data_IF_528821643655
#
_entry.id   IF_528821643655
#
_cell.length_a   1.000
_cell.length_b   1.000
_cell.length_c   1.000
_cell.angle_alpha   90.00
_cell.angle_beta   90.00
_cell.angle_gamma   90.00
#
_symmetry.space_group_name_H-M   'P 1'
#
loop_
_entity.id
_entity.type
_entity.pdbx_description
1 polymer ?
#
# COMPACT_ATOMS: atom_id res chain seq x y z
N UNK A 1 -6.77 11.85 19.60
CA UNK A 1 -7.50 11.25 18.59
C UNK A 1 -7.58 10.18 18.22
N UNK A 2 -8.48 9.32 17.76
CA UNK A 2 -8.25 7.46 17.73
C UNK A 2 -8.29 7.25 16.21
N UNK A 3 -7.28 7.36 15.82
CA UNK A 3 -6.87 6.32 14.32
C UNK A 3 -6.88 5.13 14.16
N UNK A 4 -7.27 4.42 13.14
CA UNK A 4 -7.39 2.79 11.91
C UNK A 4 -6.19 3.24 11.37
N UNK A 5 -4.83 2.22 11.26
CA UNK A 5 -4.31 1.99 10.29
C UNK A 5 -3.90 0.66 10.05
N UNK A 6 -3.46 0.51 8.42
CA UNK A 6 -2.62 -0.74 8.34
C UNK A 6 -1.34 -0.92 9.35
N UNK A 7 -1.49 -2.36 9.51
CA UNK A 7 -0.51 -2.90 10.23
C UNK A 7 0.77 -2.52 9.59
N UNK A 8 2.03 -2.02 10.76
CA UNK A 8 3.25 -1.97 10.54
C UNK A 8 3.99 -2.72 11.31
N UNK A 9 5.21 -3.18 10.51
CA UNK A 9 6.19 -4.22 11.43
C UNK A 9 7.19 -3.23 11.88
N UNK A 10 7.78 -3.42 13.32
CA UNK A 10 7.29 -4.02 14.41
C UNK A 10 6.34 -3.22 15.31
N UNK A 11 5.01 -2.90 14.86
CA UNK A 11 3.82 -2.48 15.75
C UNK A 11 3.76 -3.64 16.73
N UNK A 12 3.57 -3.85 18.47
CA UNK A 12 2.92 -4.24 19.30
C UNK A 12 2.36 -3.18 20.06
N UNK A 13 0.80 -3.87 21.23
CA UNK A 13 0.20 -3.02 21.58
C UNK A 13 1.34 -2.55 22.91
N UNK A 14 0.95 -0.73 23.27
CA UNK A 14 1.22 -0.58 24.30
C UNK A 14 2.96 0.31 23.72
N UNK A 15 3.07 -0.18 22.42
CA UNK A 15 4.26 0.47 21.61
C UNK A 15 3.82 1.65 20.90
N UNK A 16 4.71 2.95 21.20
CA UNK A 16 4.42 4.28 20.59
C UNK A 16 4.59 4.39 18.83
N UNK A 17 3.82 5.13 18.09
CA UNK A 17 4.45 5.40 17.12
C UNK A 17 4.07 6.59 16.47
N UNK A 18 5.12 7.28 16.15
CA UNK A 18 5.05 8.14 15.34
C UNK A 18 4.11 8.76 13.84
N UNK A 19 3.34 9.27 14.22
CA UNK A 19 2.27 9.62 12.56
C UNK A 19 3.43 10.55 11.62
N UNK A 20 4.51 11.39 12.18
CA UNK A 20 5.07 12.66 11.41
C UNK A 20 5.60 11.80 10.73
N UNK A 21 6.30 10.85 10.64
CA UNK A 21 7.87 9.92 10.09
C UNK A 21 7.11 8.78 10.07
N UNK A 22 6.33 8.01 10.15
CA UNK A 22 5.63 6.57 10.61
C UNK A 22 6.68 6.13 11.30
N UNK A 23 7.25 5.89 12.58
CA UNK A 23 8.21 5.61 13.04
C UNK A 23 8.00 5.01 14.00
N UNK A 24 8.32 3.63 14.46
CA UNK A 24 7.96 2.75 15.58
C UNK A 24 8.97 3.21 17.06
N UNK A 25 8.26 3.23 18.20
CA UNK A 25 9.08 4.07 19.42
C UNK A 25 9.15 2.93 20.31
N UNK A 26 8.89 3.57 21.44
CA UNK A 26 9.08 2.60 22.73
C UNK A 26 7.50 2.21 23.32
N UNK A 27 8.13 1.04 24.12
CA UNK A 27 6.72 0.44 25.06
C UNK A 27 6.68 1.38 25.98
N UNK A 28 4.97 2.28 26.05
CA UNK A 28 4.85 3.19 26.85
C UNK A 28 4.21 2.61 28.28
N UNK A 29 3.93 1.48 28.26
CA UNK A 29 2.93 0.62 29.24
C UNK A 29 3.80 -0.68 29.96
N UNK A 30 3.62 -1.05 31.24
CA UNK A 30 4.40 -2.10 31.47
C UNK A 30 3.83 -3.49 30.66
N UNK A 31 5.28 -4.44 30.92
CA UNK A 31 4.99 -5.57 30.59
C UNK A 31 3.56 -6.42 30.67
N UNK A 32 3.47 -6.08 32.17
CA UNK A 32 2.42 -6.83 32.92
C UNK A 32 1.31 -6.28 32.30
N UNK A 33 0.55 -5.54 31.67
CA UNK A 33 -0.50 -4.89 31.69
C UNK A 33 -0.50 -5.18 30.16
N UNK A 34 0.44 -5.61 29.21
CA UNK A 34 0.57 -6.11 27.88
C UNK A 34 0.12 -7.21 27.65
N UNK A 35 0.69 -8.08 28.44
CA UNK A 35 0.25 -9.40 28.49
C UNK A 35 -1.11 -10.14 28.85
N UNK A 36 -2.27 -9.36 29.24
CA UNK A 36 -3.31 -9.70 29.16
C UNK A 36 -4.19 -8.57 28.61
N UNK A 37 -4.17 -8.76 27.29
CA UNK A 37 -4.89 -7.94 26.73
C UNK A 37 -6.53 -8.50 26.61
N UNK A 38 -7.26 -7.34 25.84
CA UNK A 38 -9.04 -7.74 26.29
C UNK A 38 -9.00 -8.26 24.91
N UNK A 39 -9.14 -9.63 25.15
CA UNK A 39 -9.49 -10.20 23.37
C UNK A 39 -11.38 -10.08 22.86
N UNK A 40 -11.10 -9.12 21.86
CA UNK A 40 -12.74 -9.64 21.57
C UNK A 40 -12.98 -10.58 20.10
N UNK A 41 -13.72 -11.48 20.04
CA UNK A 41 -14.38 -12.02 18.66
C UNK A 41 -14.85 -10.76 17.26
N UNK A 42 -14.19 -10.44 16.62
CA UNK A 42 -14.23 -9.62 15.50
C UNK A 42 -14.22 -10.51 13.92
N UNK A 43 -15.07 -12.00 14.19
CA UNK A 43 -15.00 -12.25 12.76
C UNK A 43 -15.71 -11.65 11.45
N UNK A 44 -15.45 -11.04 10.92
CA UNK A 44 -15.93 -10.49 9.70
C UNK A 44 -15.60 -10.76 8.36
N UNK A 45 -15.83 -10.93 7.22
CA UNK A 45 -16.03 -10.99 5.72
C UNK A 45 -16.58 -10.24 4.92
N UNK A 46 -15.51 -9.01 4.60
CA UNK A 46 -15.61 -8.66 3.39
C UNK A 46 -14.80 -8.16 2.51
N UNK A 47 -15.71 -7.77 0.93
CA UNK A 47 -14.86 -8.29 -0.26
C UNK A 47 -15.45 -6.68 -1.08
N UNK A 48 -14.63 -6.52 -1.64
CA UNK A 48 -14.75 -4.87 -2.83
C UNK A 48 -13.79 -5.23 -3.72
N UNK A 49 -14.14 -4.73 -5.37
CA UNK A 49 -13.32 -4.60 -6.08
C UNK A 49 -13.23 -3.29 -7.18
N UNK A 50 -12.75 -2.86 -7.09
CA UNK A 50 -12.45 -1.51 -8.35
C UNK A 50 -11.80 -1.61 -9.36
N UNK A 51 -12.34 -0.38 -10.88
CA UNK A 51 -11.32 -0.84 -11.98
C UNK A 51 -9.97 0.42 -11.27
N UNK A 52 -8.90 0.18 -11.77
CA UNK A 52 -8.13 1.59 -11.23
C UNK A 52 -7.79 2.50 -12.71
N UNK A 53 -7.99 3.34 -12.69
CA UNK A 53 -7.53 4.15 -13.20
C UNK A 53 -6.22 5.31 -12.83
N UNK A 54 -6.27 5.41 -11.58
CA UNK A 54 -5.03 6.15 -10.81
C UNK A 54 -4.28 5.51 -9.78
N UNK A 55 -3.58 6.24 -9.35
CA UNK A 55 -2.92 5.77 -7.98
C UNK A 55 -3.45 6.56 -6.95
N UNK A 56 -4.36 7.36 -6.81
CA UNK A 56 -5.51 7.57 -6.14
C UNK A 56 -6.31 6.41 -6.37
N UNK A 57 -7.09 5.46 -6.98
CA UNK A 57 -8.17 4.24 -6.88
C UNK A 57 -7.16 3.22 -5.89
N UNK A 58 -5.69 3.32 -6.39
CA UNK A 58 -4.98 2.47 -5.21
C UNK A 58 -5.39 2.73 -3.73
N UNK A 59 -5.36 4.06 -3.44
CA UNK A 59 -5.30 4.23 -2.20
C UNK A 59 -6.59 3.85 -1.31
N UNK A 60 -7.60 4.22 -2.40
CA UNK A 60 -8.84 3.82 -2.18
C UNK A 60 -8.70 2.58 -1.40
N UNK A 61 -9.00 1.72 -2.34
CA UNK A 61 -9.04 0.05 -2.48
C UNK A 61 -8.45 -0.18 -1.32
N UNK A 62 -7.34 0.60 -0.78
CA UNK A 62 -6.39 -0.10 0.12
C UNK A 62 -6.46 0.39 1.55
N UNK A 63 -7.23 1.32 1.21
CA UNK A 63 -7.44 2.38 2.98
C UNK A 63 -6.01 2.84 3.15
N UNK A 64 -4.90 3.35 1.99
CA UNK A 64 -3.99 3.98 2.85
C UNK A 64 -4.34 5.51 2.33
N UNK A 65 -3.64 6.12 3.11
CA UNK A 65 -3.33 7.78 2.58
C UNK A 65 -1.88 7.96 1.95
N UNK A 66 -2.28 9.28 1.96
CA UNK A 66 -1.02 9.43 0.86
C UNK A 66 0.34 9.16 1.08
N UNK A 67 1.01 9.89 2.57
CA UNK A 67 2.03 9.89 3.07
C UNK A 67 2.26 7.96 3.14
N UNK A 68 2.18 7.86 3.75
CA UNK A 68 1.62 5.94 3.98
C UNK A 68 2.02 5.39 2.37
N UNK A 69 1.28 5.69 1.18
CA UNK A 69 1.55 5.39 0.02
C UNK A 69 2.82 5.93 -0.36
N UNK A 70 3.44 6.94 0.22
CA UNK A 70 5.28 7.62 -0.38
C UNK A 70 5.75 6.38 0.30
N UNK A 71 5.86 6.09 1.54
CA UNK A 71 6.64 5.96 2.28
C UNK A 71 6.77 4.23 1.29
N UNK A 72 5.80 3.55 1.21
CA UNK A 72 6.08 2.48 0.60
C UNK A 72 6.19 2.02 -0.90
N UNK A 73 6.16 3.26 -1.19
CA UNK A 73 6.97 2.85 -2.94
C UNK A 73 8.36 3.41 -2.80
N UNK A 74 8.57 4.25 -1.71
CA UNK A 74 10.15 4.80 -1.65
C UNK A 74 11.09 3.40 -1.07
N UNK A 75 9.98 2.52 -0.26
CA UNK A 75 10.53 1.45 0.50
C UNK A 75 11.08 1.59 1.49
N UNK A 76 10.72 2.62 2.62
CA UNK A 76 11.44 2.90 3.68
C UNK A 76 10.23 2.55 4.71
N UNK A 77 8.98 1.22 4.17
CA UNK A 77 8.82 0.52 5.15
C UNK A 77 8.28 -0.87 4.39
N UNK A 78 8.36 -2.26 4.98
CA UNK A 78 7.88 -3.45 4.77
C UNK A 78 6.51 -3.95 5.09
N UNK A 79 5.29 -3.73 4.61
CA UNK A 79 3.99 -4.17 4.32
C UNK A 79 4.00 -5.27 4.32
N UNK A 80 3.57 -6.38 4.54
CA UNK A 80 3.28 -7.71 4.19
C UNK A 80 2.35 -7.68 3.23
N UNK A 81 2.08 -8.42 2.27
CA UNK A 81 1.78 -8.35 1.09
C UNK A 81 1.04 -7.04 0.33
N UNK A 82 0.38 -6.06 0.77
CA UNK A 82 -0.31 -4.88 0.45
C UNK A 82 0.92 -4.06 -0.61
N UNK A 83 1.95 -3.90 0.29
CA UNK A 83 2.73 -3.24 -0.21
C UNK A 83 3.96 -3.70 -1.14
N UNK A 84 3.54 -5.04 -1.60
CA UNK A 84 4.37 -5.70 -2.92
C UNK A 84 3.26 -5.09 -3.94
N UNK A 85 2.00 -5.05 -3.79
CA UNK A 85 0.82 -4.27 -4.91
C UNK A 85 1.41 -2.71 -4.93
N UNK A 86 1.50 -2.14 -4.29
CA UNK A 86 1.48 -0.76 -4.50
C UNK A 86 2.68 -0.40 -5.12
N UNK A 87 3.75 -1.00 -4.76
CA UNK A 87 5.04 -0.84 -5.42
C UNK A 87 5.26 -1.59 -6.67
N UNK A 88 4.26 -2.62 -7.08
CA UNK A 88 4.54 -3.01 -8.47
C UNK A 88 3.12 -2.04 -9.36
N UNK A 89 2.57 -1.40 -8.31
CA UNK A 89 0.98 -0.31 -9.85
C UNK A 89 1.90 1.29 -9.91
N UNK A 90 2.80 1.12 -9.71
CA UNK A 90 3.91 2.32 -9.89
C UNK A 90 4.53 2.33 -11.95
N UNK A 91 4.41 1.12 -12.20
CA UNK A 91 5.08 0.35 -12.92
C UNK A 91 4.43 -0.26 -14.38
N UNK A 92 3.29 0.05 -14.39
CA UNK A 92 1.98 0.12 -15.33
C UNK A 92 0.98 0.75 -16.25
N UNK A 93 1.65 1.25 -17.17
CA UNK A 93 1.74 2.06 -17.83
C UNK A 93 0.84 1.81 -18.99
N UNK A 94 0.76 0.35 -19.48
CA UNK A 94 0.24 -0.18 -20.46
C UNK A 94 -0.83 -1.13 -20.64
N UNK A 95 -1.41 -0.90 -19.25
CA UNK A 95 -2.64 -1.85 -18.84
C UNK A 95 -3.51 -1.01 -17.88
N UNK A 96 -4.75 -2.12 -18.00
CA UNK A 96 -6.08 -1.30 -17.02
C UNK A 96 -6.04 -2.97 -16.06
N UNK A 97 -6.45 -2.70 -14.79
CA UNK A 97 -6.10 -3.08 -13.42
C UNK A 97 -7.22 -2.96 -13.05
N UNK A 98 -7.83 -4.10 -12.63
CA UNK A 98 -9.38 -4.50 -11.48
C UNK A 98 -8.74 -4.77 -10.48
N UNK A 99 -8.85 -4.58 -9.16
CA UNK A 99 -8.46 -5.23 -8.14
C UNK A 99 -9.53 -5.30 -7.13
N UNK A 100 -9.48 -6.18 -6.29
CA UNK A 100 -10.27 -7.50 -5.26
C UNK A 100 -9.48 -6.84 -4.46
N UNK A 101 -9.93 -6.71 -3.71
CA UNK A 101 -9.82 -6.70 -1.71
C UNK A 101 -10.60 -7.67 -0.75
N UNK A 102 -10.26 -8.64 -0.35
CA UNK A 102 -10.88 -9.25 0.44
C UNK A 102 -10.51 -9.57 1.71
N UNK A 103 -11.42 -9.36 3.12
CA UNK A 103 -10.89 -8.99 4.09
C UNK A 103 -11.56 -10.00 5.08
N UNK A 104 -10.37 -10.41 6.18
CA UNK A 104 -11.15 -11.64 7.10
C UNK A 104 -10.67 -11.25 7.97
N UNK A 105 -11.23 -10.89 8.86
CA UNK A 105 -11.03 -10.81 10.43
C UNK A 105 -11.23 -11.42 11.34
N UNK A 106 -10.84 -11.92 12.35
CA UNK A 106 -10.93 -12.81 13.36
C UNK A 106 -11.41 -12.20 14.87
N UNK A 107 -9.92 -11.55 15.41
CA UNK A 107 -10.24 -11.10 16.44
C UNK A 107 -9.45 -9.89 16.65
N UNK A 108 -9.48 -8.81 17.66
CA UNK A 108 -9.06 -7.83 17.98
C UNK A 108 -8.58 -8.46 19.60
N UNK A 109 -7.35 -7.60 19.62
CA UNK A 109 -6.58 -7.88 21.21
C UNK A 109 -6.27 -6.56 21.57
N UNK A 110 -6.65 -5.93 22.40
CA UNK A 110 -7.21 -4.56 22.69
C UNK A 110 -6.02 -4.37 24.18
N UNK A 111 -5.30 -2.87 24.63
CA UNK A 111 -5.13 -2.58 26.15
C UNK A 111 -6.55 -2.63 27.12
N UNK A 112 -6.38 -2.43 28.30
CA UNK A 112 -7.29 -2.21 29.47
C UNK A 112 -7.76 -0.76 29.50
N UNK A 113 -9.02 -0.05 29.17
CA UNK A 113 -9.34 1.22 29.00
C UNK A 113 -8.65 2.02 30.71
N UNK A 114 -8.14 1.64 31.77
CA UNK A 114 -7.61 2.21 32.27
C UNK A 114 -6.23 2.08 32.78
N UNK A 115 -5.73 1.63 32.08
CA UNK A 115 -4.38 1.52 31.51
C UNK A 115 -2.85 2.67 32.04
N UNK A 116 -2.88 3.18 32.31
CA UNK A 116 -1.44 3.63 33.11
C UNK A 116 -0.16 4.20 32.24
N UNK A 117 0.48 5.06 31.42
CA UNK A 117 2.21 4.99 31.01
C UNK A 117 2.64 4.70 32.32
N UNK A 118 4.10 4.17 32.25
CA UNK A 118 5.21 3.78 32.89
C UNK A 118 5.54 5.18 33.65
N UNK A 119 6.03 5.09 35.28
CA UNK A 119 6.01 6.32 35.34
C UNK A 119 7.44 7.28 34.48
N UNK A 120 7.37 8.86 34.66
CA UNK A 120 8.27 9.22 34.32
C UNK A 120 8.57 8.74 32.46
N UNK A 121 7.74 8.22 32.18
CA UNK A 121 7.64 8.11 30.47
C UNK A 121 7.92 9.15 29.41
N UNK A 122 7.34 10.47 29.91
CA UNK A 122 7.64 11.97 29.26
C UNK A 122 9.08 11.83 29.66
N UNK A 123 10.39 11.33 30.33
CA UNK A 123 11.87 12.04 30.11
C UNK A 123 12.82 11.11 28.98
N UNK A 124 11.40 9.86 28.25
CA UNK A 124 11.85 9.20 27.17
C UNK A 124 12.34 10.57 25.48
N UNK A 125 11.37 11.43 25.72
CA UNK A 125 11.34 12.32 25.41
C UNK A 125 10.98 12.50 23.99
N UNK A 126 10.37 13.43 23.40
CA UNK A 126 9.17 12.99 21.86
C UNK A 126 9.55 12.64 21.06
N UNK A 127 10.86 12.18 20.44
CA UNK A 127 11.56 11.94 19.46
C UNK A 127 11.13 10.31 19.71
N UNK A 128 11.43 9.45 20.91
CA UNK A 128 11.23 8.04 21.09
C UNK A 128 9.63 7.63 21.41
N UNK A 129 9.09 8.94 21.83
CA UNK A 129 7.84 8.25 22.09
C UNK A 129 6.80 8.68 20.98
N UNK A 130 6.99 9.52 20.09
CA UNK A 130 6.37 9.99 18.68
C UNK A 130 4.59 10.56 19.50
N UNK A 131 3.81 10.24 18.44
CA UNK A 131 2.59 11.22 18.84
C UNK A 131 1.10 10.31 18.96
N UNK A 132 1.51 9.11 19.08
CA UNK A 132 0.45 7.90 19.39
C UNK A 132 0.83 6.59 19.79
N UNK A 133 0.24 5.62 20.77
CA UNK A 133 0.68 4.19 21.06
C UNK A 133 -0.47 3.49 20.55
N UNK A 134 0.01 2.16 20.03
CA UNK A 134 -0.75 0.80 19.81
C UNK A 134 -1.68 0.76 20.82
N UNK A 135 -3.06 0.65 20.66
CA UNK A 135 -4.23 0.48 21.65
C UNK A 135 -4.87 -0.78 21.62
N UNK A 136 -5.06 -1.19 20.30
CA UNK A 136 -5.78 -1.90 19.39
C UNK A 136 -5.14 -3.17 18.39
N UNK A 137 -4.90 -3.96 18.26
CA UNK A 137 -4.44 -4.81 17.19
C UNK A 137 -5.61 -5.73 17.08
N UNK A 138 -5.80 -5.67 15.18
CA UNK A 138 -7.25 -6.86 15.08
C UNK A 138 -6.37 -7.53 14.12
N UNK A 139 -6.75 -8.92 13.95
CA UNK A 139 -6.24 -9.70 13.50
C UNK A 139 -6.84 -10.60 12.33
N UNK A 140 -6.17 -11.14 11.44
CA UNK A 140 -7.29 -11.89 10.53
C UNK A 140 -6.20 -12.59 9.09
N UNK A 141 -7.18 -11.85 7.98
CA UNK A 141 -5.86 -11.91 6.81
C UNK A 141 -6.30 -10.64 5.90
N UNK A 142 -5.42 -10.52 5.02
CA UNK A 142 -6.17 -10.02 3.61
C UNK A 142 -5.17 -10.28 2.71
N UNK A 143 -6.52 -9.77 1.21
CA UNK A 143 -6.02 -10.50 0.06
C UNK A 143 -6.00 -9.66 -0.87
N UNK A 144 -5.35 -9.20 -2.14
CA UNK A 144 -5.51 -8.20 -3.31
C UNK A 144 -5.05 -9.51 -4.19
N UNK A 145 -6.19 -9.57 -5.17
CA UNK A 145 -6.01 -10.17 -6.39
C UNK A 145 -6.44 -8.87 -7.48
N UNK A 146 -5.41 -9.00 -8.41
CA UNK A 146 -4.77 -8.12 -9.48
C UNK A 146 -5.53 -8.84 -10.90
N UNK A 147 -6.61 -8.48 -11.18
CA UNK A 147 -6.38 -8.81 -12.76
C UNK A 147 -6.14 -7.82 -13.61
N UNK A 148 -5.06 -7.81 -14.11
CA UNK A 148 -4.17 -7.19 -14.98
C UNK A 148 -5.01 -7.50 -16.54
N UNK A 149 -5.11 -6.40 -17.39
CA UNK A 149 -5.06 -6.28 -18.88
C UNK A 149 -4.28 -5.66 -19.35
N UNK A 150 -3.19 -6.28 -20.11
CA UNK A 150 -1.90 -5.70 -20.51
C UNK A 150 -2.42 -5.60 -22.09
N UNK A 151 -2.38 -4.39 -22.28
CA UNK A 151 -2.36 -4.05 -23.62
C UNK A 151 -1.48 -4.46 -24.90
N UNK A 152 -2.10 -5.20 -25.92
CA UNK A 152 -1.03 -5.66 -27.20
C UNK A 152 -0.18 -4.74 -27.53
N UNK A 153 -0.94 -3.24 -27.83
CA UNK A 153 -0.75 -2.43 -28.46
C UNK A 153 -1.17 -1.42 -27.63
N UNK A 154 -0.11 0.17 -27.15
CA UNK A 154 -0.33 1.06 -26.63
C UNK A 154 -2.07 1.92 -27.12
N UNK A 155 -2.31 1.50 -28.30
CA UNK A 155 -3.66 2.32 -28.91
C UNK A 155 -4.65 1.71 -28.54
N UNK A 156 -4.82 0.23 -28.17
CA UNK A 156 -6.02 -0.37 -27.84
C UNK A 156 -6.62 -0.07 -26.44
N UNK A 157 -5.48 0.45 -25.68
CA UNK A 157 -5.99 0.82 -24.16
C UNK A 157 -7.03 1.98 -23.94
N UNK A 158 -7.23 3.16 -24.51
CA UNK A 158 -8.56 3.09 -24.32
C UNK A 158 -10.15 2.43 -24.51
N UNK A 159 -9.78 1.84 -25.47
CA UNK A 159 -11.08 0.29 -25.66
C UNK A 159 -10.75 -0.37 -24.76
N UNK A 160 -9.34 -0.97 -24.49
CA UNK A 160 -9.85 -1.66 -23.42
C UNK A 160 -10.78 -1.34 -21.74
N UNK A 161 -10.33 0.21 -21.64
CA UNK A 161 -10.61 0.64 -20.18
C UNK A 161 -11.98 1.06 -20.59
N UNK A 162 -12.59 1.38 -21.91
CA UNK A 162 -13.70 1.79 -22.03
C UNK A 162 -14.70 0.29 -21.87
N UNK A 163 -14.46 -0.43 -22.33
CA UNK A 163 -15.25 -2.16 -22.55
C UNK A 163 -14.53 -2.62 -21.20
N UNK A 164 -13.79 -2.61 -20.18
CA UNK A 164 -13.81 -2.89 -18.82
C UNK A 164 -14.99 -2.28 -18.20
N UNK A 165 -14.61 -0.84 -17.86
CA UNK A 165 -15.92 0.12 -17.57
C UNK A 165 -17.25 0.10 -17.24
N UNK A 166 -17.25 -0.35 -18.51
CA UNK A 166 -19.20 -0.87 -19.31
C UNK A 166 -19.52 -1.65 -18.81
N UNK A 167 -18.74 -2.60 -19.18
CA UNK A 167 -18.71 -4.24 -18.78
C UNK A 167 -18.78 -4.76 -16.97
N UNK A 168 -18.36 -3.69 -16.09
CA UNK A 168 -17.92 -3.66 -14.58
C UNK A 168 -17.86 -2.64 -14.11
N UNK A 169 -19.07 -2.58 -13.30
CA UNK A 169 -19.11 -1.41 -12.52
C UNK A 169 -18.72 -1.97 -10.73
N UNK A 170 -18.09 -1.15 -10.25
CA UNK A 170 -17.99 -1.26 -8.31
C UNK A 170 -18.96 -2.22 -7.94
N UNK A 171 -18.78 -3.06 -7.17
CA UNK A 171 -20.06 -3.73 -6.39
C UNK A 171 -19.42 -4.69 -5.47
N UNK A 172 -19.59 -5.80 -5.22
CA UNK A 172 -19.57 -7.19 -4.28
C UNK A 172 -18.88 -8.40 -5.38
N UNK A 173 -17.25 -8.65 -4.47
CA UNK A 173 -16.41 -9.44 -5.44
C UNK A 173 -17.42 -10.51 -6.11
N UNK A 174 -17.92 -11.32 -5.29
CA UNK A 174 -18.75 -12.50 -5.33
C UNK A 174 -19.62 -12.27 -6.65
N UNK A 175 -20.03 -11.55 -7.47
CA UNK A 175 -20.50 -11.00 -8.62
C UNK A 175 -19.68 -11.24 -10.00
N UNK A 176 -18.56 -10.38 -9.49
CA UNK A 176 -17.70 -10.18 -10.31
C UNK A 176 -16.86 -11.38 -10.95
N UNK A 177 -16.08 -12.04 -9.78
CA UNK A 177 -15.81 -13.99 -10.06
C UNK A 177 -16.83 -14.92 -9.87
N UNK A 178 -18.35 -14.40 -10.53
CA UNK A 178 -19.16 -15.53 -10.38
C UNK A 178 -18.70 -15.99 -11.85
N UNK A 179 -19.87 -16.80 -12.47
CA UNK A 179 -19.44 -17.13 -13.69
C UNK A 179 -20.27 -16.30 -14.53
N UNK A 180 -19.07 -16.04 -16.10
CA UNK A 180 -19.77 -15.47 -16.91
C UNK A 180 -18.62 -13.95 -17.39
N UNK A 181 -19.15 -13.02 -16.38
CA UNK A 181 -18.82 -12.20 -16.29
C UNK A 181 -16.74 -11.68 -16.94
N UNK A 182 -16.07 -12.53 -15.95
CA UNK A 182 -14.58 -12.29 -16.30
C UNK A 182 -14.75 -13.05 -17.92
N UNK A 183 -14.86 -14.53 -17.54
CA UNK A 183 -14.61 -14.88 -18.96
C UNK A 183 -15.68 -14.65 -19.88
N UNK A 184 -16.03 -13.29 -20.24
CA UNK A 184 -17.10 -12.79 -21.44
C UNK A 184 -15.90 -11.73 -21.73
N UNK A 185 -15.24 -11.18 -20.69
CA UNK A 185 -14.67 -9.44 -20.55
C UNK A 185 -13.52 -10.04 -21.07
N UNK A 186 -12.61 -11.54 -20.75
CA UNK A 186 -11.49 -11.44 -21.35
C UNK A 186 -11.73 -11.90 -22.84
N UNK A 187 -13.24 -12.85 -23.04
CA UNK A 187 -13.21 -13.08 -24.79
C UNK A 187 -13.32 -11.73 -25.58
N UNK A 188 -14.12 -10.66 -24.88
CA UNK A 188 -13.92 -9.69 -25.32
C UNK A 188 -12.73 -8.96 -26.13
N UNK A 189 -11.69 -8.73 -25.07
CA UNK A 189 -10.36 -8.63 -25.11
C UNK A 189 -9.41 -9.58 -25.33
N UNK A 190 -9.83 -10.73 -26.29
CA UNK A 190 -8.56 -11.51 -26.56
C UNK A 190 -7.81 -11.11 -27.43
N UNK A 191 -8.16 -10.30 -28.49
CA UNK A 191 -7.39 -9.82 -29.87
C UNK A 191 -6.83 -8.56 -29.32
N UNK A 192 -7.07 -8.06 -28.32
CA UNK A 192 -6.48 -6.40 -28.00
C UNK A 192 -5.46 -6.55 -26.58
N UNK A 193 -5.77 -7.75 -25.49
CA UNK A 193 -5.00 -7.79 -24.76
C UNK A 193 -4.95 -9.06 -23.95
N UNK A 194 -3.74 -8.86 -22.99
CA UNK A 194 -3.90 -10.55 -22.27
C UNK A 194 -3.87 -10.18 -20.62
N UNK A 195 -4.93 -11.26 -20.73
CA UNK A 195 -5.49 -10.86 -18.61
C UNK A 195 -4.46 -12.09 -18.06
N UNK A 196 -4.08 -11.54 -16.41
CA UNK A 196 -2.45 -11.86 -15.83
C UNK A 196 -3.39 -11.59 -14.26
N UNK A 197 -3.58 -12.79 -13.98
CA UNK A 197 -4.08 -12.26 -12.23
C UNK A 197 -2.55 -12.33 -11.37
N UNK A 198 -2.76 -11.85 -10.22
CA UNK A 198 -1.96 -11.63 -9.32
C UNK A 198 -2.21 -11.59 -8.00
N UNK A 199 -1.70 -12.75 -7.17
CA UNK A 199 -2.12 -12.74 -5.55
C UNK A 199 -1.22 -11.71 -5.00
N UNK A 200 -1.77 -10.96 -4.02
CA UNK A 200 -0.63 -10.66 -2.59
C UNK A 200 -1.85 -11.07 -1.60
N UNK A 201 -0.61 -11.55 -0.54
CA UNK A 201 -1.89 -12.06 0.52
C UNK A 201 -0.92 -11.53 1.97
N UNK A 202 -1.47 -11.37 2.81
CA UNK A 202 -0.91 -10.79 4.45
C UNK A 202 -0.75 -12.73 4.96
N UNK A 203 -1.29 -13.83 4.05
CA UNK A 203 -0.96 -15.00 4.62
C UNK A 203 -0.73 -15.93 3.56
N UNK A 204 0.26 -16.90 3.80
CA UNK A 204 0.06 -18.02 3.07
C UNK A 204 -0.81 -18.77 1.92
N UNK A 205 -0.27 -18.50 0.82
CA UNK A 205 -1.63 -18.97 -0.31
C UNK A 205 -1.18 -20.38 -0.58
N UNK A 206 -2.18 -21.77 -0.29
CA UNK A 206 -1.73 -23.02 -1.05
C UNK A 206 -3.10 -23.30 -2.11
N UNK A 207 -1.91 -23.99 -3.29
CA UNK A 207 -2.73 -24.46 -4.59
C UNK A 207 -3.40 -23.57 -5.36
N UNK A 208 -3.08 -21.89 -5.44
CA UNK A 208 -3.99 -21.61 -5.76
C UNK A 208 -3.33 -21.17 -7.29
N UNK A 209 -4.32 -20.91 -8.47
CA UNK A 209 -3.75 -21.20 -9.81
C UNK A 209 -4.08 -19.59 -10.32
N UNK A 210 -3.25 -19.07 -11.05
CA UNK A 210 -3.33 -17.88 -11.65
C UNK A 210 -4.17 -17.49 -13.05
N UNK A 211 -5.25 -18.18 -12.55
CA UNK A 211 -6.52 -18.04 -13.54
C UNK A 211 -7.89 -17.98 -12.74
N UNK A 212 -8.66 -17.40 -13.42
CA UNK A 212 -10.12 -17.20 -13.03
C UNK A 212 -11.13 -17.59 -12.30
N UNK A 213 -10.87 -19.49 -12.41
CA UNK A 213 -11.20 -20.39 -11.34
C UNK A 213 -10.62 -20.57 -10.40
N UNK A 214 -9.13 -20.49 -10.40
CA UNK A 214 -8.61 -20.07 -9.07
C UNK A 214 -8.15 -18.93 -8.22
N UNK A 215 -8.63 -18.03 -9.52
CA UNK A 215 -9.54 -16.30 -8.14
C UNK A 215 -10.73 -16.39 -7.57
N UNK A 216 -11.67 -17.23 -8.23
CA UNK A 216 -12.89 -17.63 -8.07
C UNK A 216 -13.17 -18.82 -6.49
N UNK A 217 -12.09 -19.47 -6.44
CA UNK A 217 -12.20 -20.25 -5.58
C UNK A 217 -11.30 -19.72 -4.35
N UNK A 218 -10.04 -18.88 -4.38
CA UNK A 218 -9.65 -18.13 -3.51
C UNK A 218 -10.33 -17.22 -2.94
N UNK A 219 -11.50 -16.36 -3.08
CA UNK A 219 -12.26 -15.40 -2.90
C UNK A 219 -13.35 -16.53 -1.91
N UNK A 220 -13.86 -17.35 -2.28
CA UNK A 220 -14.73 -18.19 -1.34
C UNK A 220 -13.48 -18.58 -0.27
N UNK A 221 -12.58 -19.30 -0.89
CA UNK A 221 -12.09 -19.73 0.53
C UNK A 221 -11.74 -19.07 1.02
N UNK A 222 -11.10 -17.65 1.55
CA UNK A 222 -9.69 -17.03 1.68
C UNK A 222 -9.81 -17.07 3.46
N UNK A 223 -11.14 -17.41 4.10
CA UNK A 223 -11.12 -17.43 5.63
C UNK A 223 -10.15 -18.76 5.97
N UNK A 224 -9.87 -19.79 5.07
CA UNK A 224 -9.82 -21.26 5.24
C UNK A 224 -7.91 -20.73 5.08
N UNK A 225 -7.87 -20.60 4.40
CA UNK A 225 -6.43 -19.93 4.65
C UNK A 225 -5.77 -19.28 5.69
N UNK A 226 -6.53 -18.09 6.40
CA UNK A 226 -6.12 -17.30 7.47
C UNK A 226 -6.44 -18.27 8.71
N UNK A 227 -7.39 -19.48 8.58
CA UNK A 227 -7.63 -20.71 10.05
C UNK A 227 -6.46 -21.04 9.83
N UNK A 228 -5.21 -21.71 8.93
CA UNK A 228 -3.90 -22.10 9.03
C UNK A 228 -3.08 -21.80 10.08
N UNK A 229 -3.35 -20.33 9.86
CA UNK A 229 -2.48 -19.19 10.38
C UNK A 229 -2.30 -18.90 11.69
N UNK A 230 -1.10 -19.25 12.94
CA UNK A 230 -1.50 -18.69 14.30
C UNK A 230 -3.06 -19.10 14.91
N UNK A 231 -3.16 -20.56 14.99
CA UNK A 231 -4.07 -21.50 15.47
C UNK A 231 -5.94 -20.26 14.81
N UNK A 232 -5.49 -19.93 14.05
CA UNK A 232 -6.75 -19.79 13.52
C UNK A 232 -7.29 -18.32 13.36
N UNK A 233 -5.84 -17.52 14.54
CA UNK A 233 -6.35 -15.79 14.34
C UNK A 233 -5.60 -15.56 12.81
N UNK A 234 -4.78 -15.62 12.16
CA UNK A 234 -4.11 -15.09 11.52
C UNK A 234 -2.91 -14.30 11.70
N UNK A 235 -2.12 -12.99 10.84
CA UNK A 235 -1.74 -12.02 11.21
C UNK A 235 -2.46 -11.06 12.07
N UNK A 236 -1.17 -9.96 12.44
CA UNK A 236 -1.44 -8.56 12.53
C UNK A 236 -2.23 -7.97 11.24
N UNK A 237 -3.06 -7.22 11.15
CA UNK A 237 -3.86 -6.87 9.71
C UNK A 237 -3.93 -4.92 10.11
N UNK A 238 -4.58 -4.70 10.68
CA UNK A 238 -4.62 -3.29 11.21
C UNK A 238 -4.17 -2.80 13.17
N UNK A 239 -4.31 -1.65 13.19
CA UNK A 239 -3.79 -1.28 14.30
C UNK A 239 -4.75 0.02 14.38
N UNK A 240 -5.16 0.71 15.79
CA UNK A 240 -5.95 1.19 16.25
C UNK A 240 -4.96 2.47 17.40
N UNK A 241 -4.31 3.63 16.70
CA UNK A 241 -3.70 3.98 17.53
C UNK A 241 -4.63 5.22 18.39
N UNK A 242 -4.04 5.46 19.82
CA UNK A 242 -4.49 6.22 20.40
C UNK A 242 -3.34 7.54 20.46
N UNK A 243 -4.20 9.07 20.40
CA UNK A 243 -2.91 10.41 20.85
C UNK A 243 -2.76 9.89 21.78
N UNK A 244 -1.18 10.44 22.28
CA UNK A 244 -0.70 10.45 23.54
C UNK A 244 -0.71 11.86 24.73
N UNK A 245 -1.47 13.22 23.65
CA UNK A 245 -2.17 13.96 24.50
C UNK A 245 -3.52 13.59 25.31
N UNK A 246 -3.84 12.24 25.32
CA UNK A 246 -4.99 11.83 25.90
C UNK A 246 -4.06 12.23 27.45
N UNK A 247 -2.93 11.80 27.36
CA UNK A 247 -2.07 11.97 28.45
C UNK A 247 -1.69 13.38 29.02
N UNK A 248 -1.13 13.80 28.10
CA UNK A 248 -0.49 15.14 28.18
C UNK A 248 -0.68 16.14 26.89
N UNK A 249 -1.21 17.42 26.82
CA UNK A 249 -1.12 18.11 25.80
C UNK A 249 0.41 18.46 25.00
N UNK A 250 1.23 18.54 25.70
CA UNK A 250 2.40 18.27 25.13
C UNK A 250 2.72 17.57 23.57
N UNK A 251 2.18 16.90 23.74
CA UNK A 251 1.99 15.57 22.32
C UNK A 251 0.74 15.53 21.80
N UNK A 252 0.11 17.22 21.65
CA UNK A 252 -1.13 16.91 20.76
C UNK A 252 -0.11 17.37 19.29
N UNK A 253 -0.90 16.44 18.57
CA UNK A 253 -0.11 15.86 16.91
C UNK A 253 -1.57 16.69 15.89
N UNK A 254 -1.18 17.61 15.01
CA UNK A 254 -1.77 18.16 14.20
C UNK A 254 -1.08 18.15 12.49
N UNK A 255 -1.93 17.12 12.01
CA UNK A 255 -1.24 17.35 10.53
C UNK A 255 -1.72 18.07 9.90
N UNK A 256 -0.60 18.37 8.81
CA UNK A 256 -1.18 19.87 7.94
C UNK A 256 -1.57 19.49 6.95
N UNK A 257 -2.75 20.08 6.37
CA UNK A 257 -3.76 19.63 5.51
C UNK A 257 -3.09 20.27 3.98
N UNK A 258 -2.26 21.37 3.88
CA UNK A 258 -2.10 21.81 2.61
C UNK A 258 -1.14 20.93 2.10
N UNK A 259 0.00 20.40 3.04
CA UNK A 259 0.71 19.08 2.59
C UNK A 259 0.10 18.56 2.17
N UNK A 260 -0.87 17.79 2.60
CA UNK A 260 -1.75 16.23 1.84
C UNK A 260 -2.09 16.67 0.44
N UNK A 261 -2.46 17.53 0.29
CA UNK A 261 -2.65 17.67 -1.66
C UNK A 261 -1.44 18.01 -2.22
N UNK A 262 -0.32 18.60 -1.32
CA UNK A 262 0.80 19.03 -2.16
C UNK A 262 1.16 17.39 -2.40
N UNK A 263 0.94 16.07 -1.60
CA UNK A 263 1.74 14.88 -1.74
C UNK A 263 0.85 14.36 -2.51
N UNK A 264 0.20 14.41 -2.89
CA UNK A 264 -0.88 13.55 -3.69
C UNK A 264 0.02 13.94 -5.49
N UNK A 265 0.07 14.89 -5.42
CA UNK A 265 0.94 15.61 -6.84
C UNK A 265 2.55 15.29 -6.86
N UNK A 266 3.28 15.14 -5.79
CA UNK A 266 4.41 14.40 -5.60
C UNK A 266 4.45 12.99 -5.84
N UNK A 267 3.25 12.37 -5.06
CA UNK A 267 2.69 10.93 -5.62
C UNK A 267 3.32 10.71 -7.21
N UNK A 268 2.46 11.51 -8.24
CA UNK A 268 2.61 11.53 -9.53
C UNK A 268 4.11 11.96 -10.27
N UNK A 269 4.73 12.76 -9.72
CA UNK A 269 6.11 12.92 -10.08
C UNK A 269 7.21 11.58 -9.73
N UNK A 270 6.90 10.93 -8.36
CA UNK A 270 7.62 10.01 -8.29
C UNK A 270 6.92 8.32 -8.86
N UNK A 271 5.71 8.62 -9.18
CA UNK A 271 5.29 7.52 -10.12
C UNK A 271 5.74 7.45 -11.81
N UNK A 272 6.38 8.49 -12.18
CA UNK A 272 6.88 8.73 -13.38
C UNK A 272 8.35 8.34 -13.86
N UNK A 273 9.27 8.67 -12.57
CA UNK A 273 10.10 8.35 -12.28
C UNK A 273 10.62 6.72 -12.08
N UNK A 274 9.51 6.16 -10.90
CA UNK A 274 9.63 5.49 -10.76
C UNK A 274 9.16 4.51 -12.65
N UNK A 275 8.54 4.51 -13.34
CA UNK A 275 7.90 4.41 -14.41
C UNK A 275 8.60 4.62 -15.75
N UNK A 276 9.66 5.34 -15.66
CA UNK A 276 10.65 5.75 -16.56
C UNK A 276 11.97 5.11 -16.04
N UNK A 277 12.33 4.82 -15.01
CA UNK A 277 13.21 3.94 -14.82
C UNK A 277 12.81 2.22 -14.93
N UNK A 278 11.79 1.79 -14.61
CA UNK A 278 11.31 0.20 -15.16
C UNK A 278 11.61 0.37 -16.88
N UNK A 279 11.03 1.45 -17.68
CA UNK A 279 11.01 1.36 -18.93
C UNK A 279 12.45 0.94 -19.51
N UNK A 280 13.30 1.87 -18.55
CA UNK A 280 14.74 1.99 -19.46
C UNK A 280 15.51 0.75 -19.05
N UNK A 281 15.09 0.05 -17.61
CA UNK A 281 15.60 -1.38 -17.25
C UNK A 281 14.91 -2.78 -18.27
N UNK A 282 13.80 -2.57 -18.83
CA UNK A 282 12.77 -3.16 -19.41
C UNK A 282 13.73 -3.22 -21.01
N UNK A 283 13.82 -2.13 -21.71
CA UNK A 283 14.80 -1.71 -23.06
C UNK A 283 15.61 -2.08 -23.09
N UNK A 284 16.98 -1.87 -22.13
CA UNK A 284 18.24 -2.73 -21.90
C UNK A 284 18.47 -3.93 -21.99
N UNK A 285 16.69 -4.85 -21.33
CA UNK A 285 16.83 -6.29 -20.95
C UNK A 285 16.79 -7.08 -22.63
N UNK A 286 15.42 -6.24 -22.95
CA UNK A 286 14.73 -6.92 -23.86
C UNK A 286 15.61 -5.90 -25.23
N UNK A 287 16.06 -5.50 -25.79
CA UNK A 287 16.93 -5.02 -26.97
C UNK A 287 18.58 -5.05 -27.10
N UNK A 288 19.31 -5.54 -26.09
CA UNK A 288 19.95 -5.61 -25.63
C UNK A 288 21.35 -5.84 -26.52
N UNK A 289 20.88 -6.81 -27.66
CA UNK A 289 21.95 -7.43 -28.72
C UNK A 289 21.63 -6.71 -29.95
N UNK A 290 20.62 -5.64 -30.17
CA UNK A 290 20.10 -4.56 -31.40
C UNK A 290 20.59 -3.34 -30.65
N UNK A 291 20.81 -2.73 -29.85
CA UNK A 291 21.22 -1.42 -29.48
C UNK A 291 22.88 -1.29 -29.85
N UNK A 292 23.20 -0.09 -30.58
CA UNK A 292 24.58 0.15 -30.40
C UNK A 292 25.26 0.46 -29.65
N UNK A 293 26.43 0.97 -29.69
CA UNK A 293 27.28 1.53 -28.35
C UNK A 293 26.75 2.80 -28.08
N UNK A 294 26.47 3.89 -28.90
CA UNK A 294 25.99 5.30 -28.33
C UNK A 294 24.44 5.19 -27.96
N UNK A 295 23.98 4.43 -28.52
CA UNK A 295 22.54 4.53 -28.25
C UNK A 295 22.55 4.15 -26.59
N UNK A 296 23.45 2.64 -26.34
CA UNK A 296 23.37 1.91 -24.85
C UNK A 296 24.21 3.53 -24.08
N UNK A 297 25.11 4.40 -24.60
CA UNK A 297 25.35 5.52 -23.79
C UNK A 297 24.21 6.48 -23.64
N UNK A 298 23.63 6.60 -24.39
CA UNK A 298 22.06 7.62 -24.30
C UNK A 298 21.55 7.42 -23.38
N UNK A 299 20.92 6.29 -23.21
CA UNK A 299 20.07 5.31 -22.29
C UNK A 299 20.90 5.32 -20.86
N UNK A 300 22.29 4.97 -20.54
CA UNK A 300 22.40 5.62 -19.53
C UNK A 300 22.96 6.71 -18.74
N UNK A 301 23.19 7.47 -19.86
CA UNK A 301 22.63 9.02 -19.37
C UNK A 301 21.74 9.62 -18.76
N UNK A 302 20.52 8.51 -19.96
CA UNK A 302 19.42 9.11 -18.87
C UNK A 302 18.86 8.57 -17.39
N UNK A 303 19.22 6.92 -17.65
CA UNK A 303 18.94 6.52 -16.63
C UNK A 303 19.95 7.33 -15.47
N UNK A 304 20.77 8.33 -15.65
CA UNK A 304 21.59 8.56 -14.89
C UNK A 304 20.99 9.99 -14.24
N UNK A 305 20.45 10.63 -14.76
CA UNK A 305 19.69 11.82 -15.00
C UNK A 305 18.32 10.98 -13.68
N UNK A 306 17.73 10.33 -14.61
CA UNK A 306 16.74 9.85 -13.65
C UNK A 306 16.60 8.96 -12.16
N UNK A 307 18.31 8.50 -12.29
CA UNK A 307 18.56 8.27 -10.97
C UNK A 307 18.66 8.71 -9.84
N UNK A 308 19.64 10.04 -10.46
CA UNK A 308 19.76 11.48 -9.45
C UNK A 308 18.54 11.72 -8.84
N UNK A 309 17.71 12.16 -9.91
CA UNK A 309 16.13 12.71 -9.54
C UNK A 309 15.58 12.18 -8.39
N UNK A 310 15.44 10.72 -8.59
CA UNK A 310 14.90 10.22 -7.83
C UNK A 310 15.57 9.95 -6.39
N UNK A 311 16.72 9.65 -6.53
CA UNK A 311 17.49 9.53 -4.89
C UNK A 311 17.01 10.96 -4.20
N UNK A 312 16.96 12.55 -4.75
CA UNK A 312 16.27 13.70 -4.40
C UNK A 312 14.52 13.18 -3.84
N UNK A 313 13.85 12.35 -4.79
CA UNK A 313 12.20 12.26 -3.70
C UNK A 313 12.89 11.13 -2.79
N UNK A 314 13.71 9.85 -3.06
CA UNK A 314 13.82 9.31 -1.88
C UNK A 314 14.28 9.89 -0.48
N UNK A 315 15.30 10.68 -0.29
CA UNK A 315 15.75 11.47 0.46
C UNK A 315 14.42 12.32 1.29
N UNK A 316 13.47 13.18 0.29
CA UNK A 316 12.72 14.21 1.09
C UNK A 316 11.71 13.10 1.42
N UNK A 317 11.24 11.69 0.39
CA UNK A 317 10.02 11.04 1.52
C UNK A 317 10.92 10.46 2.64
N UNK A 318 11.70 10.02 2.90
CA UNK A 318 12.79 9.28 4.46
C UNK A 318 13.20 10.39 5.42
N UNK A 319 12.77 11.78 5.10
CA UNK A 319 12.62 12.47 6.29
C UNK A 319 11.22 13.72 6.02
N UNK A 320 10.24 13.14 5.19
CA UNK A 320 9.03 13.83 5.65
C UNK A 320 8.60 13.59 6.92
N UNK A 321 7.73 15.05 7.53
CA UNK A 321 7.33 15.18 8.61
C UNK A 321 5.81 15.26 8.52
N UNK A 322 4.67 15.02 8.48
CA UNK A 322 3.29 15.56 8.09
C UNK A 322 2.69 16.47 9.09
N UNK A 323 3.68 17.80 9.96
CA UNK A 323 2.95 18.29 10.45
C UNK A 323 4.03 19.87 9.80
N UNK A 324 4.81 19.34 9.29
CA UNK A 324 5.58 20.43 8.32
C UNK A 324 4.69 20.79 7.54
N UNK A 325 5.41 22.35 6.50
CA UNK A 325 4.46 22.59 5.71
C UNK A 325 5.20 21.76 4.23
N UNK A 326 4.81 22.35 3.17
CA UNK A 326 5.10 21.60 1.65
C UNK A 326 6.31 22.07 0.86
N UNK A 327 7.04 22.95 2.13
CA UNK A 327 8.73 23.47 1.66
C UNK A 327 9.22 22.59 1.46
N UNK A 328 9.18 21.76 2.41
CA UNK A 328 10.16 20.33 2.51
C UNK A 328 10.29 19.48 0.99
N UNK A 329 8.99 19.49 -0.11
CA UNK A 329 9.43 19.19 -0.87
C UNK A 329 9.77 19.84 -2.21
N UNK A 330 10.24 20.96 -1.92
CA UNK A 330 10.88 21.98 -3.46
C UNK A 330 11.67 21.47 -3.86
N UNK A 331 12.97 20.65 -2.98
CA UNK A 331 14.10 20.66 -3.32
C UNK A 331 13.89 19.09 -4.53
N UNK A 332 13.20 18.70 -4.42
CA UNK A 332 12.95 17.84 -5.05
C UNK A 332 11.99 17.66 -6.45
N UNK A 333 10.75 18.49 -6.59
CA UNK A 333 10.20 19.19 -7.11
C UNK A 333 10.95 20.20 -7.86
N UNK A 334 11.57 20.92 -7.87
CA UNK A 334 13.05 21.66 -8.88
C UNK A 334 13.81 20.52 -9.14
N UNK A 335 14.55 19.58 -9.01
CA UNK A 335 14.96 18.74 -9.80
C UNK A 335 14.45 18.15 -10.37
N UNK A 336 13.28 17.65 -10.22
CA UNK A 336 12.36 17.53 -11.26
C UNK A 336 12.29 17.97 -12.41
N UNK A 337 12.09 19.24 -12.43
CA UNK A 337 11.66 20.60 -13.32
C UNK A 337 13.06 20.97 -14.03
N UNK A 338 14.16 20.93 -13.71
CA UNK A 338 15.48 20.89 -14.08
C UNK A 338 15.95 19.96 -15.00
N UNK A 339 16.03 18.33 -14.96
CA UNK A 339 16.08 17.65 -15.53
C UNK A 339 14.86 17.31 -16.76
N UNK A 340 13.70 18.02 -16.47
CA UNK A 340 12.46 17.88 -17.64
C UNK A 340 12.01 18.93 -18.86
N UNK A 341 12.85 19.61 -18.89
CA UNK A 341 13.49 20.71 -19.89
C UNK A 341 14.67 20.19 -20.40
#
# INVERSE_FOLDING_TARGET
MIIRMMYVLPMILGRTYDLRTHTVGVDLFSQKDIENPRVIEETFYNSNFKTIETSSDVKEVLDINGDLSLNIKAGTFTIGGFGAYVKSSAQTQNSVDILIKVRFRTISESLPFDIKPVPMWKTMGKTNLGTHYVQSILYGGDLIACIRFKALHSEDLQEIRATITSSISAGNVLDLVGEGKLESLDRQLKRKATMEINYFATVPLEGVANNIEGLRGLVKNFKDHVAKVNNGRGVPVEVELVELSNFDREFEYVKNLELQTELELFEIYLDDLLGTKNRIQTLLFEYRDTLTNEEVKEIADISGRVSKVLRSFLSTIANLDTEKDSQQLESAKEAYREETR
#
